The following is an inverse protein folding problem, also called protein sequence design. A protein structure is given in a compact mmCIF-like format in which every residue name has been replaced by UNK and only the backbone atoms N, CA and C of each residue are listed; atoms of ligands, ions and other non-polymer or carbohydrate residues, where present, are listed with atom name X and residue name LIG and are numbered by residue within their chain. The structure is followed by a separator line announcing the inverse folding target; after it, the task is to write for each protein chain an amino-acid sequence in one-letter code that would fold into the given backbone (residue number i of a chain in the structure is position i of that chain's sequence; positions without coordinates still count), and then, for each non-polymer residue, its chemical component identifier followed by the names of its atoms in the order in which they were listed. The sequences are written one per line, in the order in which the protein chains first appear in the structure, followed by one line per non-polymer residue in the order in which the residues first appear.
data_IF_935788260231
#
_entry.id   IF_935788260231
#
_cell.length_a   1.000
_cell.length_b   1.000
_cell.length_c   1.000
_cell.angle_alpha   90.00
_cell.angle_beta   90.00
_cell.angle_gamma   90.00
#
_symmetry.space_group_name_H-M   'P 1'
#
loop_
_entity.id
_entity.type
_entity.pdbx_description
1 polymer ?
#
# COMPACT_ATOMS: atom_id res chain seq x y z
N UNK A 1 37.57 29.73 -25.38
CA UNK A 1 36.29 28.57 -25.52
C UNK A 1 36.22 27.79 -24.36
N UNK A 2 35.63 28.19 -23.83
CA UNK A 2 35.11 27.89 -21.72
C UNK A 2 33.81 27.13 -22.23
N UNK A 3 33.83 25.96 -22.12
CA UNK A 3 32.47 25.05 -22.36
C UNK A 3 32.28 24.63 -20.60
N UNK A 4 30.91 25.52 -20.25
CA UNK A 4 30.59 25.63 -19.17
C UNK A 4 29.48 24.00 -19.30
N UNK A 5 29.88 22.85 -18.47
CA UNK A 5 29.27 21.21 -18.34
C UNK A 5 27.80 22.04 -17.37
N UNK A 6 26.99 21.71 -17.28
CA UNK A 6 25.78 22.00 -16.87
C UNK A 6 25.45 20.41 -16.50
N UNK A 7 25.57 20.54 -14.77
CA UNK A 7 25.39 19.00 -14.16
C UNK A 7 23.70 19.47 -13.99
N UNK A 8 22.59 18.85 -14.87
CA UNK A 8 21.14 18.43 -14.61
C UNK A 8 21.44 17.54 -13.49
N UNK A 9 20.95 18.24 -12.10
CA UNK A 9 20.38 17.09 -11.04
C UNK A 9 19.03 16.67 -11.40
N UNK A 10 19.02 15.61 -11.94
CA UNK A 10 17.74 14.86 -11.79
C UNK A 10 17.19 14.83 -10.40
N UNK A 11 17.05 15.50 -9.71
CA UNK A 11 16.20 15.42 -8.48
C UNK A 11 14.51 14.55 -8.51
N UNK A 12 14.76 13.24 -8.76
CA UNK A 12 13.76 11.81 -8.46
C UNK A 12 13.10 12.63 -7.69
N UNK A 13 11.50 13.35 -8.24
CA UNK A 13 11.11 13.07 -7.23
C UNK A 13 10.12 12.13 -6.20
N UNK A 14 10.89 10.97 -5.77
CA UNK A 14 9.98 10.09 -5.28
C UNK A 14 8.67 10.63 -4.69
N UNK A 15 7.64 10.07 -5.05
CA UNK A 15 6.50 10.36 -4.46
C UNK A 15 6.46 10.16 -2.31
N UNK A 16 6.41 10.91 -1.51
CA UNK A 16 6.22 11.31 -0.27
C UNK A 16 4.88 9.89 0.03
N UNK A 17 4.94 8.88 0.39
CA UNK A 17 4.09 7.74 0.65
C UNK A 17 3.30 8.58 2.21
N UNK A 18 2.07 9.42 2.44
CA UNK A 18 1.51 9.48 3.07
C UNK A 18 1.00 8.59 3.81
N UNK A 19 0.66 7.26 3.37
CA UNK A 19 0.24 6.14 4.35
C UNK A 19 1.65 5.02 4.56
N UNK A 20 1.51 4.49 5.18
CA UNK A 20 2.07 3.09 5.47
C UNK A 20 0.90 1.79 4.82
N UNK A 21 0.58 1.72 4.70
CA UNK A 21 -0.56 0.93 4.82
C UNK A 21 -1.96 1.13 4.22
N UNK A 22 -2.56 0.84 2.90
CA UNK A 22 -3.68 1.08 2.40
C UNK A 22 -4.41 -0.65 2.53
N UNK A 23 -5.60 -0.12 3.20
CA UNK A 23 -6.59 -1.70 3.80
C UNK A 23 -7.73 -1.79 2.76
N UNK A 24 -7.33 -2.50 1.67
CA UNK A 24 -8.99 -2.87 1.13
C UNK A 24 -9.81 -4.02 1.55
N UNK A 25 -11.00 -4.32 1.83
CA UNK A 25 -11.99 -5.50 2.57
C UNK A 25 -13.21 -4.77 2.42
N UNK A 26 -14.02 -5.86 2.06
CA UNK A 26 -15.51 -5.62 2.49
C UNK A 26 -16.20 -5.71 3.83
N UNK A 27 -16.33 -4.11 4.06
CA UNK A 27 -16.98 -4.21 5.39
C UNK A 27 -17.77 -4.44 6.36
N UNK A 28 -19.04 -5.26 5.46
CA UNK A 28 -19.98 -6.31 6.20
C UNK A 28 -19.34 -7.30 6.70
N UNK A 29 -18.48 -8.03 6.15
CA UNK A 29 -17.85 -9.05 6.68
C UNK A 29 -16.56 -9.23 7.65
N UNK A 30 -15.79 -8.13 7.81
CA UNK A 30 -14.67 -8.26 8.37
C UNK A 30 -14.27 -6.74 9.17
N UNK A 31 -14.97 -5.91 8.95
CA UNK A 31 -15.31 -4.42 9.88
C UNK A 31 -14.80 -4.46 11.35
N UNK A 32 -15.97 -5.22 11.77
CA UNK A 32 -15.99 -5.10 13.27
C UNK A 32 -15.28 -6.53 14.01
N UNK A 33 -14.63 -7.12 13.35
CA UNK A 33 -13.73 -8.47 13.59
C UNK A 33 -12.12 -8.49 13.22
N UNK A 34 -11.93 -9.06 11.84
CA UNK A 34 -10.31 -9.38 11.87
C UNK A 34 -9.47 -8.07 11.36
N UNK A 35 -10.40 -7.40 10.65
CA UNK A 35 -10.15 -5.78 10.13
C UNK A 35 -9.78 -4.89 11.13
N UNK A 36 -10.50 -4.33 11.99
CA UNK A 36 -10.71 -3.79 13.29
C UNK A 36 -9.15 -3.89 13.83
N UNK A 37 -9.29 -5.43 14.20
CA UNK A 37 -8.00 -6.06 15.39
C UNK A 37 -6.80 -5.59 14.24
N UNK A 38 -6.47 -5.65 12.76
CA UNK A 38 -5.52 -5.81 12.21
C UNK A 38 -5.06 -4.24 12.50
N UNK A 39 -5.95 -3.43 11.85
CA UNK A 39 -5.85 -2.02 12.13
C UNK A 39 -5.33 -1.54 13.35
N UNK A 40 -5.56 -2.01 14.70
CA UNK A 40 -5.45 -1.74 15.69
C UNK A 40 -3.66 -2.10 16.19
N UNK A 41 -3.34 -3.17 15.25
CA UNK A 41 -2.25 -3.80 15.31
C UNK A 41 -1.02 -2.74 14.75
N UNK A 42 -1.58 -2.53 13.66
CA UNK A 42 -0.94 -1.22 13.01
C UNK A 42 -0.71 0.02 13.88
N UNK A 43 -1.97 0.19 14.52
CA UNK A 43 -1.89 2.03 15.25
C UNK A 43 -0.77 1.79 15.90
N UNK A 44 -0.71 0.14 16.57
CA UNK A 44 -0.22 0.03 18.15
C UNK A 44 1.14 -0.15 17.64
N UNK A 45 1.64 0.08 16.56
CA UNK A 45 3.18 -0.19 16.09
C UNK A 45 3.22 1.24 15.16
N UNK A 46 2.83 2.62 14.81
CA UNK A 46 2.67 3.79 14.92
C UNK A 46 2.51 4.13 13.32
N UNK A 47 2.10 2.88 12.68
CA UNK A 47 1.80 2.96 11.09
C UNK A 47 0.36 3.27 10.77
N UNK A 48 0.49 4.49 9.87
CA UNK A 48 -0.66 5.56 9.17
C UNK A 48 -1.49 4.24 8.45
N UNK A 49 -2.61 4.08 8.71
CA UNK A 49 -3.29 3.31 7.71
C UNK A 49 -4.19 4.26 6.95
N UNK A 50 -4.77 3.89 5.84
CA UNK A 50 -6.02 4.48 5.11
C UNK A 50 -6.53 2.97 5.16
N UNK A 51 -8.33 3.18 5.51
CA UNK A 51 -9.18 2.21 5.46
C UNK A 51 -10.25 3.01 4.85
N UNK A 52 -10.62 2.55 3.35
CA UNK A 52 -12.05 2.76 2.88
C UNK A 52 -12.93 2.50 3.68
N UNK A 53 -13.68 3.33 3.86
CA UNK A 53 -15.03 3.04 4.32
C UNK A 53 -16.17 3.23 3.30
N UNK A 54 -16.16 2.05 2.73
CA UNK A 54 -17.59 1.74 1.91
C UNK A 54 -19.20 2.50 2.23
N UNK A 55 -18.37 3.88 2.62
CA UNK A 55 -20.20 4.63 2.97
C UNK A 55 -20.70 5.43 1.91
N UNK A 56 -20.30 5.13 1.15
CA UNK A 56 -20.70 5.85 -0.25
C UNK A 56 -21.61 5.19 -1.09
N UNK A 57 -22.24 5.33 -1.19
CA UNK A 57 -23.57 5.24 -1.97
C UNK A 57 -23.40 4.37 -3.26
N UNK A 58 -24.24 3.01 -3.23
CA UNK A 58 -24.13 2.20 -4.75
C UNK A 58 -24.47 2.86 -5.91
N UNK A 59 -23.42 3.09 -6.35
CA UNK A 59 -23.47 3.99 -7.47
C UNK A 59 -22.07 4.53 -8.41
N UNK A 60 -21.44 5.48 -7.25
CA UNK A 60 -20.61 6.14 -7.18
C UNK A 60 -18.98 5.35 -7.78
N UNK A 61 -18.38 6.45 -8.44
CA UNK A 61 -17.41 6.02 -9.16
C UNK A 61 -16.60 6.23 -8.18
N UNK A 62 -15.01 5.04 -8.12
CA UNK A 62 -13.64 5.32 -6.65
C UNK A 62 -13.32 7.34 -6.92
N UNK A 63 -13.42 7.54 -5.82
CA UNK A 63 -13.12 8.99 -5.67
C UNK A 63 -11.56 9.27 -6.39
N UNK A 64 -11.36 10.19 -6.86
CA UNK A 64 -9.77 10.47 -6.52
C UNK A 64 -9.09 10.17 -5.13
N UNK A 65 -9.52 10.94 -4.01
CA UNK A 65 -9.04 10.93 -3.04
C UNK A 65 -8.91 9.28 -2.64
N UNK A 66 -9.17 8.24 -2.87
CA UNK A 66 -9.45 6.70 -2.81
C UNK A 66 -8.01 6.28 -3.92
N UNK A 67 -8.17 6.50 -5.28
CA UNK A 67 -7.11 6.47 -6.06
C UNK A 67 -5.44 7.12 -5.75
N UNK A 68 -5.78 8.63 -4.97
CA UNK A 68 -4.62 9.40 -4.50
C UNK A 68 -4.15 8.12 -2.74
N UNK A 69 -4.84 7.73 -2.13
CA UNK A 69 -4.76 6.77 -1.04
C UNK A 69 -3.63 5.62 -1.47
N UNK A 70 -4.07 4.84 -2.82
CA UNK A 70 -3.97 3.71 -3.10
C UNK A 70 -1.97 4.52 -3.18
N UNK A 71 -2.33 5.19 -4.14
CA UNK A 71 -0.96 5.39 -4.39
C UNK A 71 0.26 5.95 -4.05
N UNK A 72 -0.34 6.87 -2.90
CA UNK A 72 0.55 7.23 -1.19
C UNK A 72 0.69 6.35 -0.40
N UNK A 73 0.06 5.18 -0.60
CA UNK A 73 0.46 4.22 0.27
C UNK A 73 1.75 3.07 0.20
N UNK A 74 2.64 2.53 1.00
CA UNK A 74 3.74 1.82 0.73
C UNK A 74 3.19 0.22 0.30
N UNK A 75 2.65 -0.29 1.33
CA UNK A 75 2.04 -1.29 1.28
C UNK A 75 0.46 -1.83 1.11
N UNK A 76 -0.44 -2.06 0.63
CA UNK A 76 -1.73 -2.28 0.03
C UNK A 76 -1.83 -3.96 1.06
N UNK A 77 -2.77 -4.06 1.95
CA UNK A 77 -3.35 -4.95 2.35
C UNK A 77 -4.60 -5.28 1.84
N UNK A 78 -5.12 -6.26 1.00
CA UNK A 78 -6.18 -6.95 1.01
C UNK A 78 -6.81 -8.15 1.43
N UNK A 79 -7.94 -7.88 1.93
CA UNK A 79 -8.86 -8.86 2.82
C UNK A 79 -9.76 -9.79 2.01
N UNK A 80 -9.78 -10.70 1.54
CA UNK A 80 -10.32 -11.15 0.62
C UNK A 80 -11.43 -12.27 1.55
N UNK A 81 -13.06 -12.13 1.63
CA UNK A 81 -13.81 -12.86 2.65
C UNK A 81 -14.72 -13.57 1.41
N UNK A 82 -15.54 -14.73 2.52
CA UNK A 82 -16.43 -14.93 1.40
C UNK A 82 -17.66 -14.29 0.38
N UNK A 83 -17.78 -13.29 0.77
CA UNK A 83 -18.58 -11.96 -0.02
C UNK A 83 -17.89 -10.98 -0.92
N UNK A 84 -16.53 -11.27 -0.69
CA UNK A 84 -15.84 -9.79 -1.31
C UNK A 84 -16.26 -10.20 -2.45
N UNK A 85 -16.54 -10.89 -3.24
CA UNK A 85 -16.55 -10.94 -4.89
C UNK A 85 -18.22 -10.38 -5.14
N UNK A 86 -19.01 -9.56 -4.15
CA UNK A 86 -20.43 -9.13 -4.38
C UNK A 86 -20.58 -7.64 -4.22
N UNK A 87 -19.35 -7.53 -4.11
CA UNK A 87 -19.17 -5.67 -3.70
C UNK A 87 -18.54 -5.26 -4.84
N UNK A 88 -19.31 -4.62 -5.76
CA UNK A 88 -18.45 -3.98 -6.79
C UNK A 88 -17.38 -3.21 -6.65
N UNK A 89 -17.76 -2.47 -5.68
CA UNK A 89 -16.76 -1.38 -4.80
C UNK A 89 -15.58 -1.85 -4.74
N UNK A 90 -15.24 -2.82 -4.11
CA UNK A 90 -14.22 -4.15 -3.52
C UNK A 90 -13.38 -4.28 -4.85
N UNK A 91 -14.30 -4.91 -5.69
CA UNK A 91 -14.02 -5.40 -6.92
C UNK A 91 -13.13 -4.26 -8.05
N UNK A 92 -13.76 -3.18 -8.28
CA UNK A 92 -13.70 -1.96 -8.58
C UNK A 92 -12.15 -1.06 -8.18
N UNK A 93 -12.10 -1.35 -6.93
CA UNK A 93 -10.56 -1.10 -6.19
C UNK A 93 -9.32 -1.81 -5.92
N UNK A 94 -9.57 -3.26 -6.38
CA UNK A 94 -9.01 -4.17 -6.75
C UNK A 94 -8.40 -4.31 -7.89
N UNK A 95 -8.94 -3.63 -8.92
CA UNK A 95 -8.52 -3.75 -10.21
C UNK A 95 -7.92 -2.30 -10.28
N UNK A 96 -7.94 -1.34 -9.34
CA UNK A 96 -7.00 0.27 -9.13
C UNK A 96 -5.49 -0.32 -8.82
N UNK A 97 -5.67 -0.88 -7.72
CA UNK A 97 -4.67 -1.54 -6.66
C UNK A 97 -3.57 -2.65 -7.67
N UNK A 98 -4.12 -2.78 -8.65
CA UNK A 98 -3.52 -4.38 -9.58
C UNK A 98 -2.90 -3.32 -10.78
N UNK A 99 -3.15 -1.85 -10.74
CA UNK A 99 -3.03 -1.06 -11.91
C UNK A 99 -1.88 -0.56 -11.47
N UNK A 100 -2.21 -0.07 -9.95
CA UNK A 100 -1.06 1.17 -9.45
C UNK A 100 0.66 0.22 -9.81
N UNK A 101 1.48 1.21 -9.84
CA UNK A 101 2.95 0.77 -9.96
C UNK A 101 3.38 1.70 -8.64
N UNK A 102 4.10 0.74 -7.91
CA UNK A 102 5.17 0.75 -6.59
C UNK A 102 4.59 0.59 -5.44
N UNK A 103 3.93 -0.41 -4.89
CA UNK A 103 3.28 -0.78 -3.95
C UNK A 103 3.60 -2.08 -4.00
N UNK A 104 3.50 -2.93 -2.37
CA UNK A 104 3.77 -4.50 -2.12
C UNK A 104 1.89 -4.63 -1.60
N UNK A 105 1.06 -5.23 -2.40
CA UNK A 105 0.61 -5.65 -2.59
C UNK A 105 0.38 -7.11 -1.54
N UNK A 106 -0.30 -7.73 -0.51
CA UNK A 106 -0.63 -8.43 0.12
C UNK A 106 -1.75 -9.17 1.19
N UNK A 107 -2.02 -10.20 -0.25
CA UNK A 107 -3.46 -10.65 -0.19
C UNK A 107 -3.63 -11.33 1.48
N UNK A 108 -4.81 -11.31 1.96
CA UNK A 108 -5.37 -12.11 3.26
C UNK A 108 -6.53 -12.84 2.84
N UNK A 109 -6.55 -14.23 3.26
CA UNK A 109 -7.82 -15.11 2.66
C UNK A 109 -8.33 -15.24 3.80
N UNK A 110 -9.75 -14.36 4.52
CA UNK A 110 -9.83 -14.91 5.78
C UNK A 110 -11.53 -15.45 5.66
N UNK A 111 -10.95 -16.74 6.01
CA UNK A 111 -12.00 -18.03 6.11
C UNK A 111 -12.51 -18.50 4.25
N UNK A 112 -11.44 -18.05 3.41
CA UNK A 112 -11.62 -18.45 2.02
C UNK A 112 -10.24 -18.80 1.56
N UNK A 113 -10.81 -20.18 0.69
CA UNK A 113 -9.37 -20.50 0.15
C UNK A 113 -9.13 -19.82 -1.07
N UNK A 114 -7.74 -19.72 -1.35
CA UNK A 114 -6.92 -18.78 -1.90
C UNK A 114 -7.37 -19.76 -3.30
N UNK A 115 -7.56 -20.91 -3.57
CA UNK A 115 -7.97 -21.15 -5.02
C UNK A 115 -9.18 -20.79 -5.33
N UNK A 116 -10.31 -20.46 -4.51
CA UNK A 116 -11.60 -20.09 -4.51
C UNK A 116 -11.56 -18.68 -5.24
N UNK A 117 -10.46 -17.86 -4.76
CA UNK A 117 -10.36 -16.28 -5.49
C UNK A 117 -9.77 -16.42 -6.70
N UNK A 118 -8.73 -17.75 -6.58
CA UNK A 118 -8.03 -17.85 -7.91
C UNK A 118 -8.72 -17.94 -9.39
N UNK A 119 -9.45 -19.31 -9.30
CA UNK A 119 -10.48 -19.68 -9.89
C UNK A 119 -11.92 -19.11 -10.25
N UNK A 120 -12.14 -18.36 -9.25
CA UNK A 120 -13.58 -17.79 -9.07
C UNK A 120 -14.56 -19.18 -8.92
N UNK A 121 -14.05 -19.77 -8.01
CA UNK A 121 -15.29 -20.99 -7.77
C UNK A 121 -16.05 -20.62 -6.38
N UNK A 122 -16.99 -21.78 -5.93
CA UNK A 122 -17.55 -21.30 -4.91
C UNK A 122 -18.34 -20.23 -4.92
N UNK A 123 -18.38 -19.68 -3.53
CA UNK A 123 -19.12 -17.82 -3.24
C UNK A 123 -18.84 -17.36 -4.01
N UNK A 124 -17.80 -17.18 -5.07
CA UNK A 124 -16.96 -16.54 -6.16
C UNK A 124 -17.93 -16.26 -7.09
N UNK A 125 -18.09 -17.98 -7.47
CA UNK A 125 -18.71 -18.17 -8.83
C UNK A 125 -19.78 -17.80 -8.89
N UNK A 126 -20.69 -17.83 -7.53
CA UNK A 126 -22.29 -17.46 -7.30
C UNK A 126 -22.19 -16.08 -7.81
N UNK A 127 -21.37 -15.13 -6.95
CA UNK A 127 -21.25 -13.45 -6.81
C UNK A 127 -20.97 -13.35 -8.41
N UNK A 128 -20.27 -13.82 -9.39
CA UNK A 128 -19.75 -13.46 -10.83
C UNK A 128 -21.15 -14.00 -12.14
N UNK A 129 -21.56 -15.01 -11.24
CA UNK A 129 -23.02 -15.58 -12.20
C UNK A 129 -23.99 -14.12 -11.70
N UNK A 130 -24.04 -13.42 -10.96
CA UNK A 130 -25.22 -12.56 -10.45
C UNK A 130 -24.47 -11.18 -11.50
N UNK A 131 -23.15 -11.01 -11.37
CA UNK A 131 -22.40 -9.87 -12.41
C UNK A 131 -22.67 -10.23 -13.76
N UNK A 132 -22.10 -11.23 -14.49
CA UNK A 132 -22.45 -11.23 -15.65
C UNK A 132 -23.76 -11.28 -16.44
N UNK A 133 -24.87 -12.16 -15.28
CA UNK A 133 -26.40 -11.89 -15.85
C UNK A 133 -26.45 -10.68 -15.96
N UNK A 134 -26.40 -9.50 -14.88
CA UNK A 134 -26.50 -7.84 -14.96
C UNK A 134 -26.04 -7.33 -16.07
N UNK A 135 -25.11 -7.19 -16.47
CA UNK A 135 -24.19 -7.18 -17.77
C UNK A 135 -24.43 -7.58 -18.96
N UNK A 136 -24.89 -9.11 -19.13
CA UNK A 136 -25.09 -9.72 -20.43
C UNK A 136 -25.47 -9.03 -21.57
N UNK A 137 -25.99 -7.56 -21.67
CA UNK A 137 -26.40 -7.41 -22.97
C UNK A 137 -25.48 -5.63 -22.54
N UNK A 138 -24.65 -6.28 -22.34
CA UNK A 138 -23.70 -4.33 -21.77
C UNK A 138 -21.89 -5.08 -22.44
N UNK A 139 -21.79 -4.66 -23.25
CA UNK A 139 -20.00 -5.00 -23.57
C UNK A 139 -19.25 -4.38 -22.83
N UNK A 140 -19.42 -2.74 -22.06
CA UNK A 140 -18.52 -2.39 -21.42
C UNK A 140 -18.02 -2.95 -20.15
N UNK A 141 -19.62 -3.01 -19.38
CA UNK A 141 -19.52 -4.21 -18.52
C UNK A 141 -19.25 -5.27 -18.29
N UNK A 142 -19.45 -5.94 -19.30
CA UNK A 142 -18.86 -7.58 -19.81
C UNK A 142 -16.97 -7.25 -19.66
N UNK A 143 -16.47 -6.39 -20.60
CA UNK A 143 -15.16 -6.32 -20.31
C UNK A 143 -14.59 -5.64 -18.63
N UNK A 144 -15.65 -5.18 -17.91
CA UNK A 144 -15.40 -4.56 -16.51
C UNK A 144 -15.18 -5.61 -15.64
N UNK A 145 -16.19 -6.46 -15.75
CA UNK A 145 -16.40 -8.36 -15.21
C UNK A 145 -15.18 -9.04 -16.01
N UNK A 146 -14.81 -8.96 -16.56
CA UNK A 146 -13.77 -9.22 -16.77
C UNK A 146 -12.08 -9.15 -16.55
N UNK A 147 -12.04 -7.78 -16.12
CA UNK A 147 -11.36 -6.67 -15.86
C UNK A 147 -11.01 -7.62 -14.06
N UNK A 148 -12.33 -7.32 -13.41
CA UNK A 148 -12.09 -7.97 -11.96
C UNK A 148 -11.58 -9.46 -11.71
N UNK A 149 -11.97 -10.42 -12.69
CA UNK A 149 -11.48 -11.63 -12.89
C UNK A 149 -10.09 -12.06 -12.93
N UNK A 150 -9.61 -10.97 -13.75
CA UNK A 150 -8.14 -11.37 -14.23
C UNK A 150 -7.39 -10.50 -12.95
N UNK A 151 -8.07 -9.22 -11.91
CA UNK A 151 -7.17 -8.93 -10.57
C UNK A 151 -7.28 -9.72 -9.78
N UNK A 152 -8.17 -10.67 -9.28
CA UNK A 152 -8.28 -11.41 -8.46
C UNK A 152 -7.43 -12.72 -8.61
N UNK A 153 -7.38 -13.45 -10.44
CA UNK A 153 -6.32 -14.30 -10.40
C UNK A 153 -4.91 -13.93 -10.05
N UNK A 154 -4.99 -12.50 -10.06
CA UNK A 154 -3.57 -11.78 -10.06
C UNK A 154 -2.82 -11.56 -8.79
N UNK A 155 -3.89 -11.22 -8.13
CA UNK A 155 -3.67 -11.06 -6.32
C UNK A 155 -3.89 -12.19 -6.17
N UNK A 156 -4.40 -13.54 -6.23
CA UNK A 156 -4.59 -14.51 -5.55
C UNK A 156 -2.92 -15.41 -6.04
N UNK A 157 -2.49 -14.72 -6.71
CA UNK A 157 -1.16 -15.54 -7.05
C UNK A 157 0.18 -14.85 -6.29
N UNK A 158 -0.15 -13.86 -5.41
CA UNK A 158 0.53 -13.07 -4.87
C UNK A 158 0.72 -14.09 -3.48
N UNK A 159 1.97 -13.96 -2.77
CA UNK A 159 2.09 -14.66 -1.84
C UNK A 159 1.40 -13.50 -0.56
N UNK A 160 0.14 -14.10 0.52
CA UNK A 160 -0.66 -14.19 0.97
C UNK A 160 -0.16 -14.79 2.61
N UNK A 161 -1.56 -14.56 3.03
CA UNK A 161 -1.67 -15.15 4.41
C UNK A 161 -3.25 -15.50 4.96
N UNK A 162 -3.59 -16.77 4.72
CA UNK A 162 -4.41 -17.45 4.99
C UNK A 162 -4.89 -17.85 6.34
N UNK A 163 -6.48 -17.39 6.65
CA UNK A 163 -6.68 -17.17 7.88
C UNK A 163 -8.23 -18.56 7.97
N UNK A 164 -7.92 -19.37 8.84
CA UNK A 164 -8.69 -20.32 8.84
C UNK A 164 -9.28 -21.03 9.94
N UNK A 165 -10.00 -22.14 10.78
CA UNK A 165 -10.44 -22.38 11.75
C UNK A 165 -8.98 -23.33 12.07
N UNK A 166 -9.27 -23.35 13.22
CA UNK A 166 -7.90 -23.88 14.00
C UNK A 166 -6.26 -22.60 14.02
N UNK A 167 -6.15 -21.82 13.24
CA UNK A 167 -5.36 -20.88 13.44
C UNK A 167 -5.52 -20.00 14.77
N UNK A 168 -4.85 -19.58 15.33
CA UNK A 168 -4.60 -18.30 16.50
C UNK A 168 -5.11 -16.90 15.90
N UNK A 169 -6.05 -16.67 15.84
CA UNK A 169 -6.35 -15.24 15.13
C UNK A 169 -5.35 -14.22 15.54
N UNK A 170 -5.09 -13.91 16.57
CA UNK A 170 -4.39 -12.91 17.19
C UNK A 170 -2.74 -12.95 17.14
N UNK A 171 -2.46 -14.37 17.24
CA UNK A 171 -0.92 -14.47 16.75
C UNK A 171 -0.96 -14.19 15.20
N UNK A 172 -1.64 -14.59 14.27
CA UNK A 172 -1.82 -14.67 13.35
C UNK A 172 -1.89 -13.08 13.09
N UNK A 173 -2.76 -12.07 13.47
CA UNK A 173 -2.28 -10.49 13.10
C UNK A 173 -1.36 -10.14 13.86
N UNK A 174 -0.41 -10.34 14.96
CA UNK A 174 0.70 -10.18 15.31
C UNK A 174 1.63 -10.43 14.44
N UNK A 175 1.95 -11.55 13.72
CA UNK A 175 3.06 -11.44 12.64
C UNK A 175 2.65 -10.89 11.04
N UNK A 176 1.35 -10.40 11.22
CA UNK A 176 1.57 -10.09 9.72
C UNK A 176 1.77 -8.56 10.11
N UNK A 177 1.08 -7.93 11.01
CA UNK A 177 2.14 -6.75 11.50
C UNK A 177 3.40 -6.16 11.73
N UNK A 178 4.04 -7.50 12.07
CA UNK A 178 5.36 -7.35 12.48
C UNK A 178 6.13 -7.69 11.14
N UNK A 179 5.46 -8.56 10.16
CA UNK A 179 5.89 -8.31 8.86
C UNK A 179 5.95 -7.03 8.04
N UNK A 180 4.65 -6.81 7.75
CA UNK A 180 4.59 -5.35 7.27
C UNK A 180 5.36 -4.10 8.38
N UNK A 181 5.17 -3.92 8.92
CA UNK A 181 6.23 -3.42 9.89
C UNK A 181 7.27 -3.03 9.24
N UNK A 182 8.09 -4.78 9.48
CA UNK A 182 9.41 -4.77 8.84
C UNK A 182 10.34 -4.17 7.27
N UNK A 183 8.79 -4.20 6.96
CA UNK A 183 8.69 -3.93 5.29
C UNK A 183 8.70 -2.10 4.60
N UNK A 184 7.79 -1.92 5.71
CA UNK A 184 7.94 -0.56 6.07
C UNK A 184 9.51 0.32 6.36
N UNK A 185 10.13 -0.54 7.25
CA UNK A 185 11.43 0.43 7.72
C UNK A 185 12.49 0.00 6.38
N UNK A 186 12.26 -0.58 6.52
CA UNK A 186 13.70 -1.49 5.30
C UNK A 186 13.20 -0.21 3.96
N UNK A 187 12.14 0.11 3.45
CA UNK A 187 11.67 1.11 2.73
C UNK A 187 12.32 2.60 3.30
N UNK A 188 11.78 2.83 4.73
CA UNK A 188 12.40 4.02 5.40
C UNK A 188 13.84 4.16 5.60
N UNK A 189 14.34 2.99 6.04
CA UNK A 189 16.10 3.22 5.83
C UNK A 189 16.62 3.17 4.49
N UNK A 190 16.24 2.88 3.32
CA UNK A 190 16.61 3.63 1.48
C UNK A 190 16.55 4.81 1.43
N UNK A 191 15.66 5.40 2.36
CA UNK A 191 15.66 7.08 2.50
C UNK A 191 16.09 8.04 3.17
N UNK A 192 16.27 7.70 4.25
CA UNK A 192 16.90 8.16 5.67
C UNK A 192 18.36 7.99 5.64
N UNK A 193 19.55 7.33 4.89
CA UNK A 193 20.69 6.89 4.68
C UNK A 193 20.97 8.45 4.06
N UNK A 194 20.28 8.34 2.88
CA UNK A 194 20.29 9.09 1.85
C UNK A 194 20.56 10.85 2.66
N UNK A 195 19.04 11.17 3.23
CA UNK A 195 19.18 12.05 4.04
C UNK A 195 20.02 12.60 5.26
N UNK A 196 20.29 11.40 5.80
CA UNK A 196 21.12 11.69 7.15
C UNK A 196 22.58 11.97 6.24
N UNK A 197 23.14 11.18 5.46
CA UNK A 197 24.24 11.37 4.70
C UNK A 197 24.27 12.85 4.40
N UNK A 198 23.64 13.65 3.80
CA UNK A 198 23.47 14.98 3.11
C UNK A 198 23.30 16.11 4.00
N UNK A 199 22.43 15.58 5.13
CA UNK A 199 22.71 16.14 6.53
C UNK A 199 24.18 16.24 7.43
N UNK A 200 24.19 15.18 7.46
CA UNK A 200 25.86 14.84 8.09
C UNK A 200 26.64 15.65 7.61
N UNK A 201 26.97 16.03 5.75
CA UNK A 201 27.98 16.22 4.58
C UNK A 201 27.34 17.58 4.71
N UNK A 202 26.29 18.22 5.29
CA UNK A 202 26.20 19.77 5.80
C UNK A 202 26.48 20.19 7.00
N UNK A 203 26.81 19.70 8.13
CA UNK A 203 26.75 20.01 9.15
C UNK A 203 28.68 20.25 9.24
N UNK A 204 29.01 18.48 8.52
CA UNK A 204 30.50 19.03 8.38
C UNK A 204 31.22 19.55 7.46
N UNK A 205 31.09 20.20 6.73
CA UNK A 205 31.07 21.84 6.06
C UNK A 205 30.73 23.03 6.80
N UNK A 206 29.84 23.16 7.45
CA UNK A 206 29.82 23.95 8.20
C UNK A 206 30.89 24.09 9.60
N UNK A 207 31.00 22.99 10.19
CA UNK A 207 32.19 22.94 11.18
C UNK A 207 33.50 23.05 10.33
N UNK A 208 33.61 22.51 9.34
CA UNK A 208 35.20 22.99 8.47
C UNK A 208 35.10 24.82 8.22
N UNK A 209 34.27 25.27 8.42
CA UNK A 209 33.94 26.63 7.94
C UNK A 209 34.06 27.72 9.13
N UNK A 210 33.56 27.42 10.06
CA UNK A 210 33.99 27.66 11.55
C UNK A 210 35.33 27.23 12.42
N UNK A 211 35.67 26.35 11.78
CA UNK A 211 37.65 26.01 12.24
C UNK A 211 38.43 26.81 11.34
N UNK A 212 38.22 26.91 9.90
CA UNK A 212 38.97 27.60 9.12
C UNK A 212 39.08 29.66 9.97
N UNK A 213 37.68 29.77 9.86
CA UNK A 213 37.72 31.16 10.50
C UNK A 213 38.32 30.83 11.88
N UNK A 214 38.35 30.47 12.92
CA UNK A 214 39.22 30.47 14.13
C UNK A 214 40.44 30.11 14.12
N UNK A 215 40.96 29.86 13.21
CA UNK A 215 42.47 29.25 12.88
C UNK A 215 42.80 30.97 11.95
N UNK A 216 41.88 31.68 11.43
CA UNK A 216 42.01 32.62 10.51
C UNK A 216 42.54 33.82 11.85
N UNK A 217 41.47 33.78 12.72
CA UNK A 217 41.05 34.81 14.06
C UNK A 217 42.31 34.24 14.76
N UNK A 218 42.74 33.23 15.78
CA UNK A 218 43.88 32.87 15.82
C UNK A 218 45.26 33.71 15.46
N UNK A 219 45.29 33.57 14.41
CA UNK A 219 46.94 34.01 13.72
C UNK A 219 46.40 35.52 13.27
N UNK A 220 45.56 36.37 13.44
CA UNK A 220 45.83 37.95 13.62
C UNK A 220 45.74 38.02 15.29
N UNK A 221 45.60 37.35 16.08
CA UNK A 221 45.81 37.76 17.22
C UNK A 221 47.45 37.64 17.51
N UNK A 222 47.95 36.95 16.95
CA UNK A 222 49.56 36.59 17.28
C UNK A 222 50.69 37.75 16.54
N UNK A 223 50.11 39.01 16.34
CA UNK A 223 50.93 39.67 15.67
C UNK A 223 50.68 40.99 16.57
#
# INVERSE_FOLDING_TARGET
MSSSSSCASNSQNYPRCKYGVFVCFRGKDTRNNFTSHLCKGFKNRGITTFLDDESLEAGDSISEELVQAIEESQVVVIVFSKNYATSKWCLNELVKIMKANGQTVIPIFYYVDPSHVRYQSESFAEAFAKHELRYKDDVEGMQKVQGWRNALTATADLKGYDIHDGINQSMEIDQIVDHISSKLCKSACCLSDLQDVVRINSHLEELECDIRQFEIAKKRLRI
#
